data_IF_999155351114
#
_entry.id   IF_999155351114
#
_cell.length_a   1.000
_cell.length_b   1.000
_cell.length_c   1.000
_cell.angle_alpha   90.00
_cell.angle_beta   90.00
_cell.angle_gamma   90.00
#
_symmetry.space_group_name_H-M   'P 1'
#
loop_
_entity.id
_entity.type
_entity.pdbx_description
1 polymer ?
#
# COMPACT_ATOMS: atom_id res chain seq x y z
N UNK A 1 -38.43 -9.57 -2.43
CA UNK A 1 -38.33 -7.98 -2.86
C UNK A 1 -36.66 -7.82 -2.64
N UNK A 2 -35.97 -7.80 -4.01
CA UNK A 2 -34.68 -7.69 -4.12
C UNK A 2 -34.75 -6.03 -4.14
N UNK A 3 -34.20 -5.06 -3.29
CA UNK A 3 -33.68 -4.07 -3.27
C UNK A 3 -33.09 -3.70 -4.41
N UNK A 4 -33.06 -2.65 -5.43
CA UNK A 4 -32.05 -2.06 -5.81
C UNK A 4 -31.21 -1.17 -5.66
N UNK A 5 -29.21 -2.00 -6.10
CA UNK A 5 -28.41 -0.84 -5.36
C UNK A 5 -27.98 -0.13 -6.20
N UNK A 6 -28.75 1.35 -5.92
CA UNK A 6 -28.45 2.29 -6.50
C UNK A 6 -26.53 2.66 -6.65
N UNK A 7 -26.23 2.60 -7.75
CA UNK A 7 -25.02 2.45 -8.09
C UNK A 7 -24.69 4.41 -7.86
N UNK A 8 -24.40 4.50 -6.37
CA UNK A 8 -24.19 6.33 -5.58
C UNK A 8 -22.34 6.42 -6.77
N UNK A 9 -22.84 6.91 -8.04
CA UNK A 9 -21.82 7.79 -8.86
C UNK A 9 -21.52 9.05 -7.89
N UNK A 10 -20.42 8.63 -7.11
CA UNK A 10 -19.31 9.65 -6.43
C UNK A 10 -18.92 10.42 -7.23
N UNK A 11 -19.50 11.50 -7.80
CA UNK A 11 -18.39 12.67 -8.38
C UNK A 11 -18.40 13.24 -7.27
N UNK A 12 -16.56 12.53 -7.32
CA UNK A 12 -15.80 13.45 -6.63
C UNK A 12 -15.58 15.07 -7.23
N UNK A 13 -15.97 16.24 -6.16
CA UNK A 13 -15.90 17.53 -7.04
C UNK A 13 -14.66 17.49 -7.85
N UNK A 14 -14.94 18.15 -9.15
CA UNK A 14 -13.85 18.48 -9.67
C UNK A 14 -12.96 19.58 -9.24
N UNK A 15 -11.36 18.74 -8.50
CA UNK A 15 -10.57 19.07 -8.41
C UNK A 15 -9.49 19.36 -8.74
N UNK A 16 -9.54 20.84 -10.07
CA UNK A 16 -8.67 21.01 -10.34
C UNK A 16 -7.16 20.97 -10.02
N UNK A 17 -6.24 19.64 -10.68
CA UNK A 17 -5.04 19.65 -9.83
C UNK A 17 -4.79 18.09 -10.67
N UNK A 18 -3.06 18.00 -10.13
CA UNK A 18 -3.05 16.50 -10.92
C UNK A 18 -3.52 15.51 -10.41
N UNK A 19 -3.76 14.44 -11.11
CA UNK A 19 -4.20 13.19 -11.16
C UNK A 19 -3.02 12.14 -11.08
N UNK A 20 -3.49 10.67 -10.66
CA UNK A 20 -2.71 9.74 -10.54
C UNK A 20 -2.17 9.84 -12.52
N UNK A 21 -2.73 9.29 -13.02
CA UNK A 21 -2.41 9.13 -14.49
C UNK A 21 -1.09 10.35 -14.81
N UNK A 22 -1.14 11.51 -14.33
CA UNK A 22 -0.20 12.63 -14.10
C UNK A 22 0.72 12.47 -14.07
N UNK A 23 0.77 12.01 -12.21
CA UNK A 23 1.87 11.53 -11.53
C UNK A 23 2.64 10.00 -12.04
N UNK A 24 2.10 9.51 -13.14
CA UNK A 24 2.34 8.35 -13.37
C UNK A 24 3.19 8.35 -14.92
N UNK A 25 2.62 9.44 -15.53
CA UNK A 25 3.08 10.43 -16.83
C UNK A 25 2.08 9.41 -18.38
N UNK A 26 1.02 8.33 -17.44
CA UNK A 26 0.02 8.55 -18.54
C UNK A 26 -0.73 9.39 -19.24
N UNK A 27 -0.60 9.67 -20.31
CA UNK A 27 -1.44 11.01 -21.18
C UNK A 27 -1.97 9.98 -21.97
N UNK A 28 -2.76 9.16 -22.29
CA UNK A 28 -3.74 8.17 -22.28
C UNK A 28 -4.10 6.80 -22.17
N UNK A 29 -4.64 6.73 -21.34
CA UNK A 29 -4.70 5.24 -20.73
C UNK A 29 -5.34 4.05 -21.70
N UNK A 30 -6.05 4.43 -23.09
CA UNK A 30 -6.35 3.50 -24.25
C UNK A 30 -5.03 3.05 -24.88
N UNK A 31 -4.09 3.91 -24.65
CA UNK A 31 -2.78 3.26 -25.45
C UNK A 31 -1.60 3.46 -24.70
N UNK A 32 -1.74 3.06 -23.47
CA UNK A 32 -0.41 3.43 -22.69
C UNK A 32 -0.02 1.60 -22.99
N UNK A 33 1.65 2.34 -23.16
CA UNK A 33 2.78 1.34 -22.80
C UNK A 33 3.81 1.70 -21.95
N UNK A 34 3.67 0.76 -20.81
CA UNK A 34 4.69 0.76 -19.86
C UNK A 34 6.32 0.23 -19.80
N UNK A 35 6.55 0.04 -21.34
CA UNK A 35 7.72 -0.33 -21.31
C UNK A 35 8.44 0.57 -21.51
N UNK A 36 8.83 1.77 -21.86
CA UNK A 36 9.53 2.82 -22.38
C UNK A 36 9.20 3.75 -21.12
N UNK A 37 8.48 3.69 -19.90
CA UNK A 37 8.53 4.23 -18.61
C UNK A 37 9.80 2.78 -17.86
N UNK A 38 9.72 1.34 -17.97
CA UNK A 38 10.42 0.39 -17.29
C UNK A 38 11.57 0.68 -17.46
N UNK A 39 12.33 0.52 -18.88
CA UNK A 39 13.53 1.28 -18.84
C UNK A 39 13.88 1.85 -18.69
N UNK A 40 13.37 3.56 -18.30
CA UNK A 40 14.07 4.73 -17.72
C UNK A 40 14.83 4.32 -16.20
N UNK A 41 13.45 3.49 -15.79
CA UNK A 41 13.50 3.13 -14.35
C UNK A 41 14.30 1.42 -13.58
N UNK A 42 14.68 0.99 -14.73
CA UNK A 42 15.27 -0.24 -14.03
C UNK A 42 16.01 -0.24 -13.07
N UNK A 43 16.94 0.51 -13.37
CA UNK A 43 18.00 0.78 -12.52
C UNK A 43 18.28 1.42 -11.37
N UNK A 44 16.91 2.31 -10.54
CA UNK A 44 16.23 3.12 -9.82
C UNK A 44 16.88 2.16 -8.94
N UNK A 45 17.71 2.98 -7.49
CA UNK A 45 18.06 1.79 -6.39
C UNK A 45 16.93 2.21 -5.26
N UNK A 46 16.20 3.22 -5.56
CA UNK A 46 15.05 3.45 -4.86
C UNK A 46 13.85 3.66 -5.48
N UNK A 47 12.41 3.22 -4.88
CA UNK A 47 11.06 3.05 -5.21
C UNK A 47 10.84 4.54 -4.92
N UNK A 48 9.96 5.27 -5.77
CA UNK A 48 9.92 6.46 -5.51
C UNK A 48 8.08 6.31 -6.14
N UNK A 49 7.35 6.26 -5.01
CA UNK A 49 5.32 5.99 -5.33
C UNK A 49 4.99 7.64 -4.69
N UNK A 50 4.35 7.79 -6.26
CA UNK A 50 3.68 8.86 -5.74
C UNK A 50 2.03 8.65 -5.07
N UNK A 51 1.96 9.16 -4.11
CA UNK A 51 1.18 9.11 -3.10
C UNK A 51 -0.43 10.65 -3.17
N UNK A 52 -0.05 11.51 -3.36
CA UNK A 52 -0.43 12.70 -3.87
C UNK A 52 -0.52 14.17 -4.03
N UNK A 53 -1.04 15.51 -4.16
CA UNK A 53 -1.09 16.21 -4.27
C UNK A 53 -1.05 17.37 -3.08
N UNK A 54 -0.39 18.60 -2.85
CA UNK A 54 -0.32 18.88 -1.66
C UNK A 54 -1.62 19.82 -1.75
N UNK A 55 -2.92 20.31 -1.41
CA UNK A 55 -4.13 20.91 -0.97
C UNK A 55 -3.87 22.29 -1.35
N UNK A 56 -2.56 22.93 -1.26
CA UNK A 56 -2.04 24.49 -1.07
C UNK A 56 -1.24 24.35 -2.60
N UNK A 57 -0.93 23.07 -2.78
CA UNK A 57 0.07 23.21 -4.60
C UNK A 57 -0.17 22.12 -5.26
N UNK A 58 -1.68 21.82 -5.74
CA UNK A 58 -2.42 21.47 -6.40
C UNK A 58 -1.76 20.44 -7.60
N UNK A 59 -0.74 20.82 -8.22
CA UNK A 59 -0.10 21.00 -9.40
C UNK A 59 0.99 20.30 -9.29
N UNK A 60 1.62 19.99 -7.81
CA UNK A 60 2.74 19.19 -7.58
C UNK A 60 2.55 17.25 -6.97
N UNK A 61 3.39 16.82 -6.75
CA UNK A 61 3.56 15.64 -6.41
C UNK A 61 4.01 15.15 -5.45
N UNK A 62 3.28 14.59 -4.24
CA UNK A 62 4.44 14.31 -2.66
C UNK A 62 4.13 12.67 -3.25
N UNK A 63 5.53 12.42 -2.55
CA UNK A 63 5.84 10.51 -3.13
C UNK A 63 6.43 10.11 -1.41
N UNK A 64 6.24 9.31 -1.53
CA UNK A 64 7.03 8.35 -0.61
C UNK A 64 8.18 7.50 -1.02
N UNK A 65 9.26 7.15 -0.89
CA UNK A 65 10.47 6.32 -1.05
C UNK A 65 10.62 5.35 -0.12
N UNK A 66 10.85 4.07 -0.66
CA UNK A 66 11.10 2.83 -0.14
C UNK A 66 12.67 1.99 -0.71
N UNK A 67 13.45 2.25 0.06
CA UNK A 67 15.22 1.83 -0.13
C UNK A 67 15.75 1.76 1.19
N UNK A 68 16.97 1.54 0.80
CA UNK A 68 17.71 1.35 2.15
C UNK A 68 17.57 2.15 3.24
N UNK A 69 17.12 3.25 2.59
CA UNK A 69 16.64 4.20 4.28
C UNK A 69 15.40 4.35 4.39
N UNK A 70 14.67 3.41 3.83
CA UNK A 70 12.75 3.30 4.24
C UNK A 70 11.95 2.20 4.22
N UNK A 71 12.05 1.35 4.68
CA UNK A 71 11.69 -0.36 4.87
C UNK A 71 10.46 -0.39 5.14
N UNK A 72 9.51 0.38 5.91
CA UNK A 72 8.73 -0.08 6.52
C UNK A 72 7.57 1.47 5.85
N UNK A 73 7.05 1.23 5.05
CA UNK A 73 5.53 1.82 5.26
C UNK A 73 4.82 1.75 5.70
N UNK A 74 3.59 2.73 6.57
CA UNK A 74 2.67 2.17 6.90
C UNK A 74 1.04 3.51 6.69
N UNK A 75 0.16 3.11 6.44
CA UNK A 75 -0.94 4.06 5.87
C UNK A 75 -2.03 4.01 6.51
N UNK A 76 -2.16 4.95 8.00
CA UNK A 76 -2.97 4.53 8.80
C UNK A 76 -4.01 5.62 9.13
N UNK A 77 -5.38 4.85 9.55
CA UNK A 77 -6.39 5.52 9.59
C UNK A 77 -7.69 5.21 9.49
N UNK A 78 -8.96 5.65 9.87
CA UNK A 78 -10.28 4.71 9.72
C UNK A 78 -10.76 4.39 8.21
N UNK A 79 -10.83 5.14 7.62
CA UNK A 79 -11.33 5.07 5.91
C UNK A 79 -10.10 5.37 5.02
N UNK A 80 -10.53 4.27 3.48
CA UNK A 80 -9.66 5.14 2.89
C UNK A 80 -8.02 4.21 2.32
N UNK A 81 -7.68 3.35 3.40
CA UNK A 81 -6.54 2.90 3.41
C UNK A 81 -6.27 2.25 2.16
N UNK A 82 -7.43 0.97 2.11
CA UNK A 82 -7.45 0.14 1.21
C UNK A 82 -7.46 0.69 -0.71
N UNK A 83 -8.17 1.52 -0.17
CA UNK A 83 -7.79 2.77 -1.90
C UNK A 83 -6.41 2.89 -1.75
N UNK A 84 -5.89 4.12 -1.02
CA UNK A 84 -4.35 3.85 -0.72
C UNK A 84 -3.73 3.08 -1.30
N UNK A 85 -3.17 1.72 -0.70
CA UNK A 85 -2.68 0.63 -1.00
C UNK A 85 -2.83 0.15 -2.46
N UNK A 86 -4.00 -0.01 -2.88
CA UNK A 86 -4.73 0.05 -4.46
C UNK A 86 -3.93 0.86 -5.41
N UNK A 87 -3.74 2.10 -4.92
CA UNK A 87 -3.63 3.00 -5.69
C UNK A 87 -1.71 3.03 -5.75
N UNK A 88 -1.10 2.44 -4.65
CA UNK A 88 0.66 2.94 -4.10
C UNK A 88 1.00 1.44 -5.14
N UNK A 89 0.37 0.50 -4.65
CA UNK A 89 0.76 -0.84 -5.37
C UNK A 89 0.23 -0.81 -7.17
N UNK A 90 -0.38 -0.14 -7.68
CA UNK A 90 -0.52 0.11 -9.00
C UNK A 90 0.48 1.31 -9.69
N UNK A 91 0.89 2.24 -8.71
CA UNK A 91 2.06 3.37 -9.13
C UNK A 91 3.10 2.49 -9.16
N UNK A 92 3.49 1.60 -8.38
CA UNK A 92 4.63 0.50 -8.37
C UNK A 92 4.74 -0.41 -9.96
N UNK A 93 4.00 -0.72 -10.56
CA UNK A 93 3.67 -1.64 -11.57
C UNK A 93 3.54 -0.99 -12.55
N UNK A 94 3.21 0.41 -12.45
CA UNK A 94 3.18 1.21 -13.56
C UNK A 94 4.50 1.88 -13.92
N UNK A 95 5.25 2.38 -13.03
CA UNK A 95 6.26 2.65 -13.14
C UNK A 95 7.85 1.99 -12.67
N UNK A 96 7.94 1.01 -12.80
CA UNK A 96 8.78 -0.27 -12.75
C UNK A 96 8.30 -1.53 -13.00
N UNK A 97 9.58 -1.90 -13.96
CA UNK A 97 9.33 -3.63 -14.54
C UNK A 97 9.13 -4.65 -13.10
N UNK A 98 8.78 -5.84 -13.56
CA UNK A 98 8.75 -6.57 -12.51
C UNK A 98 10.04 -7.43 -12.49
N UNK A 99 11.25 -7.43 -13.77
CA UNK A 99 12.42 -7.42 -12.95
C UNK A 99 13.08 -6.21 -11.93
N UNK A 100 12.43 -5.64 -11.73
CA UNK A 100 13.28 -4.48 -10.63
C UNK A 100 12.26 -4.31 -9.43
N UNK A 101 11.15 -4.78 -9.29
CA UNK A 101 10.26 -5.07 -8.64
C UNK A 101 8.59 -6.47 -8.60
N UNK A 102 8.78 -6.94 -7.55
CA UNK A 102 7.57 -7.25 -7.39
C UNK A 102 6.61 -7.49 -6.10
N UNK A 103 6.12 -8.39 -6.07
CA UNK A 103 4.68 -7.56 -5.34
C UNK A 103 4.25 -8.68 -4.33
N UNK A 104 3.88 -9.34 -3.03
CA UNK A 104 3.30 -10.30 -2.57
C UNK A 104 2.54 -9.61 -1.53
N UNK A 105 1.26 -10.22 -2.36
CA UNK A 105 -0.06 -8.86 -1.83
C UNK A 105 -0.53 -9.78 -0.68
N UNK A 106 -0.98 -9.34 0.51
CA UNK A 106 -1.65 -9.95 2.03
C UNK A 106 -3.21 -9.02 1.65
N UNK A 107 -4.20 -9.35 1.11
CA UNK A 107 -5.43 -7.99 0.78
C UNK A 107 -6.91 -9.25 1.67
N UNK A 108 -6.83 -8.56 3.04
CA UNK A 108 -7.73 -8.94 3.93
C UNK A 108 -9.53 -8.44 3.85
N UNK A 109 -9.23 -7.54 2.87
CA UNK A 109 -10.51 -6.60 2.94
C UNK A 109 -10.98 -7.07 1.32
N UNK A 110 -10.21 -7.49 0.63
CA UNK A 110 -10.44 -8.15 -0.74
C UNK A 110 -10.62 -6.79 -1.85
N UNK A 111 -10.15 -5.56 -1.17
CA UNK A 111 -9.97 -4.30 -1.94
C UNK A 111 -8.61 -3.78 -3.15
N UNK A 112 -7.44 -4.43 -2.80
CA UNK A 112 -6.68 -3.95 -3.61
C UNK A 112 -6.72 -4.73 -5.22
N UNK A 113 -7.10 -5.96 -5.06
CA UNK A 113 -7.12 -6.67 -6.77
C UNK A 113 -8.94 -6.87 -6.97
N UNK A 114 -9.81 -6.39 -6.38
CA UNK A 114 -11.54 -6.76 -6.62
C UNK A 114 -11.69 -6.11 -7.70
N UNK A 115 -10.94 -4.53 -8.13
CA UNK A 115 -11.25 -4.15 -8.74
C UNK A 115 -10.43 -4.17 -10.19
N UNK A 116 -9.82 -5.19 -9.93
CA UNK A 116 -8.71 -5.35 -11.00
C UNK A 116 -8.93 -6.80 -11.83
N UNK A 117 -9.82 -6.82 -12.73
CA UNK A 117 -9.69 -8.01 -13.26
C UNK A 117 -8.97 -8.75 -14.52
N UNK A 118 -7.66 -8.39 -14.01
CA UNK A 118 -6.25 -8.88 -14.36
C UNK A 118 -5.42 -8.50 -12.92
N UNK A 119 -4.48 -9.62 -12.97
CA UNK A 119 -2.92 -9.23 -12.17
C UNK A 119 -2.01 -8.80 -12.94
N UNK A 120 -1.61 -7.27 -12.70
CA UNK A 120 -0.22 -7.06 -13.40
C UNK A 120 1.14 -8.21 -13.35
N UNK A 121 1.65 -8.32 -14.00
CA UNK A 121 3.08 -9.18 -14.10
C UNK A 121 4.04 -9.17 -12.88
N UNK A 122 3.69 -7.76 -11.80
CA UNK A 122 4.51 -7.89 -11.00
C UNK A 122 4.03 -8.69 -9.23
N UNK A 123 2.83 -8.92 -9.56
CA UNK A 123 2.03 -10.06 -8.30
C UNK A 123 2.31 -11.63 -8.59
N UNK A 124 3.48 -11.78 -7.89
CA UNK A 124 4.10 -13.47 -7.34
C UNK A 124 3.06 -13.81 -6.86
N UNK A 125 2.76 -13.20 -5.54
CA UNK A 125 1.40 -13.72 -4.67
C UNK A 125 0.49 -12.82 -4.57
N UNK A 126 -0.84 -13.48 -4.43
CA UNK A 126 -1.86 -12.82 -4.04
C UNK A 126 -2.66 -13.63 -2.94
N UNK A 127 -3.09 -13.19 -1.99
CA UNK A 127 -4.11 -13.79 -1.32
C UNK A 127 -4.94 -12.85 -0.46
N UNK A 128 -6.70 -13.14 -1.01
CA UNK A 128 -7.28 -12.67 -0.43
C UNK A 128 -8.28 -13.62 0.61
N UNK A 129 -8.80 -12.92 1.71
CA UNK A 129 -8.97 -13.40 2.55
C UNK A 129 -10.31 -12.45 3.94
N UNK A 130 -11.46 -12.42 2.60
CA UNK A 130 -12.29 -11.32 3.24
C UNK A 130 -13.00 -12.31 4.33
N UNK A 131 -13.63 -11.73 5.33
CA UNK A 131 -13.93 -12.23 6.55
C UNK A 131 -15.33 -13.05 6.48
N UNK A 132 -16.14 -12.83 5.25
CA UNK A 132 -17.52 -13.37 4.74
C UNK A 132 -17.51 -13.91 3.88
N UNK A 133 -16.27 -14.28 2.87
CA UNK A 133 -16.19 -15.19 1.60
C UNK A 133 -16.08 -16.74 1.83
N UNK A 134 -17.16 -17.13 1.17
CA UNK A 134 -17.82 -18.44 1.08
C UNK A 134 -16.89 -19.59 0.04
N UNK A 135 -15.69 -19.07 -0.40
CA UNK A 135 -14.54 -19.53 -0.71
C UNK A 135 -13.74 -19.74 0.10
N UNK A 136 -13.02 -21.02 0.08
CA UNK A 136 -11.66 -21.56 1.09
C UNK A 136 -11.44 -20.41 1.18
N UNK A 137 -10.88 -20.07 2.96
CA UNK A 137 -10.13 -19.33 2.99
C UNK A 137 -8.66 -18.96 2.64
N UNK A 138 -7.84 -18.03 3.04
CA UNK A 138 -6.82 -17.97 2.60
C UNK A 138 -5.95 -18.15 3.39
N UNK A 139 -4.97 -19.31 2.78
CA UNK A 139 -4.33 -20.41 3.45
C UNK A 139 -2.89 -19.87 3.96
N UNK A 140 -3.19 -18.59 4.76
CA UNK A 140 -1.75 -17.81 5.23
C UNK A 140 -0.68 -18.54 5.63
N UNK A 141 -0.60 -20.01 6.07
CA UNK A 141 0.43 -20.77 6.12
C UNK A 141 1.38 -20.81 5.33
N UNK A 142 0.77 -21.07 4.09
CA UNK A 142 1.23 -20.86 2.48
C UNK A 142 1.99 -19.49 2.09
N UNK A 143 0.63 -18.66 2.12
CA UNK A 143 1.70 -16.85 2.25
C UNK A 143 2.82 -16.73 2.99
N UNK A 144 2.57 -17.22 4.25
CA UNK A 144 3.82 -17.17 5.43
C UNK A 144 5.01 -18.02 4.53
N UNK A 145 4.98 -18.67 3.99
CA UNK A 145 5.91 -20.18 3.79
C UNK A 145 6.88 -19.38 2.18
N UNK A 146 5.78 -18.43 1.58
CA UNK A 146 6.39 -18.07 0.51
C UNK A 146 6.70 -16.81 0.66
N UNK A 147 6.31 -15.89 1.50
CA UNK A 147 7.20 -14.68 1.98
C UNK A 147 8.70 -15.44 2.61
N UNK A 148 8.55 -16.36 3.08
CA UNK A 148 9.88 -16.49 3.99
C UNK A 148 11.13 -17.33 2.97
N UNK A 149 10.28 -17.79 2.25
CA UNK A 149 11.51 -18.71 1.36
C UNK A 149 11.67 -17.44 0.23
N UNK A 150 11.13 -16.46 0.12
CA UNK A 150 11.83 -15.47 -0.79
C UNK A 150 13.06 -14.60 0.09
N UNK A 151 12.50 -14.35 1.34
CA UNK A 151 13.30 -13.91 2.28
C UNK A 151 14.84 -15.05 2.06
N UNK A 152 14.55 -16.53 2.59
CA UNK A 152 16.04 -16.66 2.40
C UNK A 152 16.28 -16.84 0.53
N UNK A 153 15.87 -17.07 -0.16
CA UNK A 153 16.63 -17.13 -1.46
C UNK A 153 17.29 -16.11 -1.80
N UNK A 154 17.11 -14.42 -1.02
CA UNK A 154 17.70 -13.56 -1.68
C UNK A 154 18.41 -12.89 -0.92
N UNK A 155 19.43 -13.92 -0.02
CA UNK A 155 20.40 -13.77 0.37
C UNK A 155 22.04 -13.58 -0.23
N UNK A 156 22.39 -12.62 -1.00
CA UNK A 156 23.51 -13.02 -1.36
C UNK A 156 23.39 -12.92 -3.20
N UNK A 157 22.22 -12.68 -3.11
CA UNK A 157 21.72 -12.93 -5.10
C UNK A 157 21.13 -11.48 -5.42
N UNK A 158 21.70 -11.01 -6.70
CA UNK A 158 20.40 -9.84 -7.23
C UNK A 158 19.07 -10.22 -7.61
N UNK A 159 17.99 -10.05 -6.50
CA UNK A 159 16.95 -10.49 -7.14
C UNK A 159 16.04 -9.24 -7.50
N UNK A 160 14.84 -9.01 -7.81
CA UNK A 160 13.94 -7.70 -7.68
C UNK A 160 13.60 -7.66 -6.03
N UNK A 161 13.35 -6.53 -6.22
CA UNK A 161 12.75 -6.28 -4.61
C UNK A 161 11.46 -6.19 -4.59
N UNK A 162 11.21 -7.20 -3.23
CA UNK A 162 10.18 -7.66 -2.88
C UNK A 162 9.20 -6.61 -2.11
N UNK A 163 8.31 -5.94 -2.83
CA UNK A 163 7.08 -5.16 -2.16
C UNK A 163 6.22 -6.29 -1.46
N UNK A 164 6.02 -6.93 -0.02
CA UNK A 164 4.96 -7.08 0.65
C UNK A 164 3.62 -6.25 1.25
N UNK A 165 2.39 -6.13 0.21
CA UNK A 165 1.95 -5.55 0.68
C UNK A 165 0.28 -5.87 1.78
N UNK A 166 0.46 -5.66 2.80
CA UNK A 166 -0.43 -5.82 3.72
C UNK A 166 -1.50 -4.66 4.43
N UNK A 167 -2.63 -5.41 3.57
CA UNK A 167 -4.23 -4.41 4.15
C UNK A 167 -4.94 -5.16 4.84
N UNK A 168 -4.90 -3.71 6.19
CA UNK A 168 -5.30 -3.88 7.80
C UNK A 168 -4.87 -5.07 8.17
N UNK A 169 -3.48 -4.89 8.78
CA UNK A 169 -2.49 -5.06 9.25
C UNK A 169 -3.24 -5.96 10.82
N UNK A 170 -3.65 -4.87 11.52
CA UNK A 170 -4.11 -5.01 12.91
C UNK A 170 -5.75 -6.22 12.83
N UNK A 171 -6.70 -6.15 11.68
CA UNK A 171 -7.50 -7.11 11.57
C UNK A 171 -6.51 -8.64 11.49
N UNK A 172 -5.73 -8.14 10.29
CA UNK A 172 -5.57 -10.28 10.19
C UNK A 172 -4.03 -10.32 11.13
N UNK A 173 -3.60 -9.56 11.80
CA UNK A 173 -2.87 -10.26 13.34
C UNK A 173 -3.97 -10.67 14.39
N UNK A 174 -4.84 -10.08 14.36
CA UNK A 174 -5.92 -10.27 15.61
C UNK A 174 -6.95 -11.99 15.12
N UNK A 175 -7.11 -12.02 13.46
CA UNK A 175 -7.67 -13.26 13.26
C UNK A 175 -6.05 -14.32 12.70
N UNK A 176 -5.21 -13.93 12.45
CA UNK A 176 -4.19 -14.86 12.07
C UNK A 176 -2.83 -14.50 12.76
N UNK A 177 -2.64 -14.76 13.83
CA UNK A 177 -0.89 -14.10 14.90
C UNK A 177 -0.15 -14.83 14.37
N UNK A 178 -0.43 -16.06 13.69
CA UNK A 178 0.97 -17.15 13.45
C UNK A 178 1.78 -16.13 11.80
N UNK A 179 0.98 -15.12 11.44
CA UNK A 179 1.57 -14.24 10.19
C UNK A 179 2.71 -13.09 10.85
N UNK A 180 2.29 -12.99 12.34
CA UNK A 180 3.31 -12.02 13.27
C UNK A 180 4.73 -12.13 13.04
N UNK A 181 5.22 -13.44 12.90
CA UNK A 181 6.13 -13.96 12.93
C UNK A 181 6.79 -13.87 11.67
N UNK A 182 6.45 -13.81 10.31
CA UNK A 182 6.69 -13.56 9.01
C UNK A 182 7.07 -11.82 8.79
N UNK A 183 6.07 -11.26 9.37
CA UNK A 183 5.92 -10.22 9.23
C UNK A 183 7.25 -9.51 10.10
N UNK A 184 7.76 -9.76 11.41
CA UNK A 184 9.11 -9.12 12.13
C UNK A 184 10.16 -9.92 11.20
N UNK A 185 10.28 -10.95 10.50
CA UNK A 185 11.32 -11.26 9.72
C UNK A 185 11.05 -10.20 8.48
N UNK A 186 10.27 -9.40 8.24
CA UNK A 186 10.22 -8.42 6.88
C UNK A 186 11.01 -6.88 7.77
N UNK A 187 10.75 -6.94 8.48
CA UNK A 187 11.34 -5.98 9.65
C UNK A 187 12.86 -5.95 10.20
N UNK A 188 13.26 -6.75 10.44
CA UNK A 188 14.34 -7.82 10.90
C UNK A 188 14.76 -7.55 10.19
N UNK A 189 15.25 -8.14 8.58
CA UNK A 189 16.22 -9.07 7.88
C UNK A 189 15.36 -7.77 5.99
N UNK A 190 14.32 -7.67 6.14
CA UNK A 190 13.95 -7.32 4.32
C UNK A 190 15.11 -6.46 4.06
N UNK A 191 15.76 -5.21 4.88
CA UNK A 191 16.29 -3.90 4.32
C UNK A 191 17.40 -4.19 3.28
N UNK A 192 17.92 -5.51 4.03
CA UNK A 192 19.12 -5.63 3.45
C UNK A 192 19.06 -6.99 2.40
N UNK A 193 18.01 -7.86 2.36
CA UNK A 193 16.96 -8.60 1.28
C UNK A 193 16.32 -7.79 0.52
N UNK A 194 16.12 -6.19 0.28
CA UNK A 194 15.40 -6.01 -0.63
C UNK A 194 14.00 -6.46 -0.75
N UNK A 195 13.87 -6.51 0.81
CA UNK A 195 11.99 -6.73 1.03
C UNK A 195 11.54 -6.05 2.00
N UNK A 196 10.76 -4.77 1.10
CA UNK A 196 10.13 -4.20 1.71
C UNK A 196 8.66 -4.52 2.57
N UNK A 197 8.37 -3.25 3.32
CA UNK A 197 6.66 -3.62 3.84
C UNK A 197 5.91 -2.28 3.29
N UNK A 198 4.90 -2.91 3.25
CA UNK A 198 3.77 -1.34 2.78
C UNK A 198 2.41 -2.39 3.73
N UNK A 199 1.96 -1.34 4.55
CA UNK A 199 1.37 -1.60 5.49
C UNK A 199 0.10 -1.27 5.83
N UNK A 200 -0.95 -1.27 5.88
CA UNK A 200 -2.56 -0.64 6.44
C UNK A 200 -2.83 -1.10 7.89
N UNK A 201 -3.12 -0.49 8.48
CA UNK A 201 -3.83 -0.39 9.87
C UNK A 201 -4.92 1.06 10.18
N UNK A 202 -5.53 0.64 11.20
CA UNK A 202 -6.32 1.72 11.76
C UNK A 202 -5.94 1.95 13.18
N UNK A 203 -4.84 1.63 13.39
CA UNK A 203 -4.34 2.57 14.47
C UNK A 203 -2.27 2.65 14.19
N UNK A 204 -1.62 3.37 14.53
CA UNK A 204 -0.31 3.69 14.80
C UNK A 204 0.39 3.02 15.91
N UNK A 205 0.85 1.78 16.00
CA UNK A 205 1.51 1.22 16.66
C UNK A 205 2.67 0.68 16.90
N UNK A 206 3.48 0.75 17.23
CA UNK A 206 5.22 0.00 17.23
C UNK A 206 4.67 -1.41 17.64
N UNK A 207 3.67 -1.66 18.57
CA UNK A 207 3.13 -2.64 18.86
C UNK A 207 1.79 -3.47 18.66
N UNK A 208 1.23 -4.38 17.73
CA UNK A 208 0.47 -4.86 17.10
C UNK A 208 0.52 -6.46 17.91
N UNK A 209 -0.38 -6.12 19.23
CA UNK A 209 -0.52 -6.99 20.47
C UNK A 209 -1.21 -8.58 19.68
N UNK A 210 -0.60 -8.89 18.83
CA UNK A 210 -0.88 -9.98 18.06
C UNK A 210 -0.31 -11.07 19.05
N UNK A 211 -1.31 -11.73 18.87
CA UNK A 211 -0.55 -13.83 19.49
C UNK A 211 -0.24 -12.96 21.40
N UNK A 212 -0.10 -12.34 22.02
CA UNK A 212 0.10 -11.84 23.16
C UNK A 212 -0.80 -13.31 23.89
N UNK A 213 -1.88 -13.47 23.83
CA UNK A 213 -2.86 -14.27 24.22
C UNK A 213 -2.68 -15.86 24.39
N UNK A 214 -1.60 -15.90 23.08
CA UNK A 214 -0.84 -17.45 23.04
C UNK A 214 0.19 -17.46 23.08
N UNK A 215 0.53 -16.56 23.98
CA UNK A 215 2.52 -16.55 24.20
C UNK A 215 3.16 -16.39 23.61
N UNK A 216 2.73 -15.96 21.99
CA UNK A 216 3.91 -15.42 21.01
C UNK A 216 4.14 -13.96 21.11
N UNK A 217 5.20 -13.49 20.76
CA UNK A 217 6.08 -12.25 21.05
C UNK A 217 4.86 -11.33 19.93
N UNK A 218 4.51 -10.01 20.45
CA UNK A 218 3.89 -9.06 19.18
C UNK A 218 4.50 -9.02 18.35
N UNK A 219 4.26 -8.50 17.36
CA UNK A 219 4.69 -7.85 15.90
C UNK A 219 5.16 -6.54 16.11
N UNK A 220 6.33 -5.82 16.25
CA UNK A 220 6.70 -4.65 16.63
C UNK A 220 7.25 -3.83 15.34
N UNK A 221 6.68 -3.11 14.68
CA UNK A 221 7.61 -2.46 13.66
C UNK A 221 7.55 -0.93 13.91
N UNK A 222 8.53 -0.43 13.35
CA UNK A 222 8.97 0.91 13.51
C UNK A 222 8.38 1.51 12.16
N UNK A 223 7.72 2.18 11.93
CA UNK A 223 7.51 2.98 10.31
C UNK A 223 8.36 3.97 9.65
N UNK A 224 9.13 3.68 8.59
CA UNK A 224 10.29 4.89 8.74
C UNK A 224 9.11 5.89 7.72
N UNK A 225 7.98 5.43 7.11
CA UNK A 225 7.39 5.98 6.28
C UNK A 225 6.03 6.12 6.48
N UNK A 226 5.03 7.15 6.96
CA UNK A 226 3.78 7.03 7.27
C UNK A 226 2.90 8.36 6.23
N UNK A 227 1.90 7.34 5.83
CA UNK A 227 0.26 8.41 5.06
C UNK A 227 -0.75 7.99 6.47
N UNK A 228 -0.85 9.04 6.84
CA UNK A 228 -1.90 9.18 7.96
C UNK A 228 -3.01 10.03 7.01
N UNK A 229 -4.42 9.22 6.97
CA UNK A 229 -5.69 9.88 6.81
C UNK A 229 -5.93 10.24 8.14
N UNK A 230 -7.86 10.57 8.28
CA UNK A 230 -8.12 10.92 9.22
C UNK A 230 -7.93 9.87 9.97
N UNK A 231 -7.14 10.16 11.27
CA UNK A 231 -7.56 9.07 12.49
C UNK A 231 -8.37 9.02 13.41
N UNK A 232 -9.36 8.04 13.90
CA UNK A 232 -9.83 7.79 14.85
C UNK A 232 -9.37 8.50 16.34
N UNK A 233 -8.35 8.84 16.90
CA UNK A 233 -8.35 9.42 17.72
C UNK A 233 -7.13 10.29 17.61
N UNK A 234 -7.01 11.49 18.58
CA UNK A 234 -5.78 12.54 18.12
C UNK A 234 -3.99 11.13 19.09
N UNK A 235 -4.56 10.54 19.64
CA UNK A 235 -3.51 10.13 19.89
C UNK A 235 -3.14 9.07 18.76
N UNK A 236 -3.38 8.75 18.25
CA UNK A 236 -2.97 8.10 17.19
C UNK A 236 -2.44 8.73 15.81
N UNK A 237 -3.47 10.32 15.96
CA UNK A 237 -2.53 10.69 14.91
C UNK A 237 -1.69 11.68 15.61
N UNK A 238 -0.93 11.18 16.85
CA UNK A 238 0.68 11.90 17.75
C UNK A 238 1.21 10.69 17.13
N UNK A 239 1.03 9.39 17.61
CA UNK A 239 2.01 8.39 17.66
C UNK A 239 2.22 8.25 15.99
N UNK A 240 1.41 8.67 14.83
CA UNK A 240 1.85 9.26 13.37
C UNK A 240 2.55 9.98 13.04
N UNK A 241 2.16 11.11 13.75
CA UNK A 241 2.57 12.75 12.70
C UNK A 241 3.19 13.38 13.96
N UNK A 242 3.33 13.06 15.46
CA UNK A 242 4.06 13.91 16.47
C UNK A 242 2.82 14.45 16.73
N UNK A 243 1.79 14.85 16.11
CA UNK A 243 0.89 15.90 16.51
C UNK A 243 -0.53 15.52 16.21
N UNK A 244 -1.74 16.14 16.42
CA UNK A 244 -3.16 15.98 16.05
C UNK A 244 -3.82 15.86 14.70
N UNK A 245 -2.73 16.96 14.11
CA UNK A 245 -3.36 16.90 12.59
C UNK A 245 -4.07 16.10 11.79
N UNK A 246 -3.95 15.12 11.91
CA UNK A 246 -4.61 13.94 10.92
C UNK A 246 -5.93 13.23 11.49
N UNK A 247 -6.07 13.77 13.11
CA UNK A 247 -7.18 13.59 13.92
C UNK A 247 -8.35 14.74 13.43
N UNK A 248 -8.30 15.73 13.10
CA UNK A 248 -8.52 16.77 12.44
C UNK A 248 -9.15 17.41 11.00
N UNK A 249 -8.32 16.15 10.56
CA UNK A 249 -8.91 15.90 8.89
C UNK A 249 -10.31 16.01 9.16
N UNK A 250 -11.36 16.57 7.84
CA UNK A 250 -12.61 16.55 7.52
C UNK A 250 -13.21 15.07 6.96
N UNK A 251 -14.13 14.81 7.59
CA UNK A 251 -14.78 13.27 7.38
C UNK A 251 -15.22 13.23 6.32
N UNK A 252 -15.17 14.71 5.19
CA UNK A 252 -15.44 14.80 3.98
C UNK A 252 -14.61 15.75 3.33
N UNK A 253 -14.47 16.23 2.34
CA UNK A 253 -14.42 14.63 1.51
C UNK A 253 -13.38 13.74 2.21
N UNK A 254 -13.32 12.61 1.71
CA UNK A 254 -12.34 11.17 1.67
C UNK A 254 -11.22 11.66 0.99
N UNK A 255 -10.16 11.27 1.29
CA UNK A 255 -8.90 10.98 0.43
C UNK A 255 -7.74 12.18 0.77
N UNK A 256 -7.98 12.66 2.47
CA UNK A 256 -6.93 13.53 2.59
C UNK A 256 -6.46 12.80 3.68
N UNK A 257 -5.14 13.31 3.45
CA UNK A 257 -4.10 13.01 4.62
C UNK A 257 -2.90 13.59 4.83
N UNK A 258 -1.97 13.14 5.94
CA UNK A 258 -0.54 13.84 5.96
C UNK A 258 0.72 13.00 5.66
N UNK A 259 1.90 12.96 4.93
CA UNK A 259 2.78 11.98 5.01
C UNK A 259 3.85 12.84 5.71
N UNK A 260 4.10 11.38 6.23
CA UNK A 260 5.64 11.92 7.17
C UNK A 260 6.89 10.60 6.25
N UNK A 261 7.73 11.28 6.02
CA UNK A 261 8.89 10.91 5.47
C UNK A 261 10.27 9.97 6.10
N UNK A 262 11.09 9.50 5.39
CA UNK A 262 11.85 8.60 6.61
C UNK A 262 12.56 9.80 7.27
N UNK A 263 12.84 10.72 6.51
CA UNK A 263 13.42 12.04 7.78
C UNK A 263 12.67 12.64 9.06
N UNK A 264 11.41 12.68 8.99
CA UNK A 264 10.79 13.09 10.35
C UNK A 264 10.10 14.28 9.52
N UNK A 265 10.40 14.82 8.16
CA UNK A 265 9.12 15.94 7.39
C UNK A 265 7.94 15.69 7.70
N UNK A 266 7.22 16.32 7.56
CA UNK A 266 5.50 16.11 7.74
C UNK A 266 5.41 16.99 6.40
N UNK A 267 4.69 16.89 5.06
CA UNK A 267 3.66 17.25 4.06
C UNK A 267 2.50 16.63 4.04
N UNK A 268 1.86 17.65 3.81
CA UNK A 268 0.41 17.71 4.01
C UNK A 268 -0.42 19.24 4.60
N UNK A 269 -1.92 19.34 4.38
CA UNK A 269 -2.78 17.96 3.63
C UNK A 269 -2.19 17.68 2.76
N UNK A 270 -2.32 16.38 2.47
CA UNK A 270 -1.99 16.21 0.82
C UNK A 270 -3.58 15.45 0.24
N UNK A 271 -3.99 16.07 -0.74
CA UNK A 271 -4.97 14.56 -1.17
C UNK A 271 -4.39 13.49 -2.24
N UNK A 272 -4.74 12.28 -1.87
CA UNK A 272 -4.12 11.50 -2.02
C UNK A 272 -4.55 10.99 -3.55
N UNK A 273 -4.24 10.55 -4.08
CA UNK A 273 -4.63 9.90 -5.40
C UNK A 273 -5.21 8.44 -5.00
N UNK A 274 -5.87 8.14 -6.86
CA UNK A 274 -7.20 6.80 -5.73
C UNK A 274 -7.25 6.67 -7.58
N UNK A 275 -6.82 4.83 -7.62
CA UNK A 275 -6.84 4.44 -9.14
C UNK A 275 -8.20 4.18 -9.36
N UNK A 276 -8.98 4.29 -8.25
CA UNK A 276 -10.51 3.30 -8.29
C UNK A 276 -11.20 3.20 -9.77
N UNK A 277 -11.21 4.67 -10.50
CA UNK A 277 -11.63 4.29 -11.80
C UNK A 277 -10.62 4.17 -12.79
N UNK A 278 -9.24 3.88 -13.04
CA UNK A 278 -8.52 3.60 -13.90
C UNK A 278 -7.89 2.17 -13.75
N UNK A 279 -8.27 1.34 -12.42
CA UNK A 279 -7.70 0.23 -12.30
C UNK A 279 -7.84 -0.71 -12.84
N UNK A 280 -8.59 -1.33 -13.50
CA UNK A 280 -9.23 -2.14 -14.25
C UNK A 280 -8.22 -2.25 -15.61
N UNK A 281 -8.44 -0.65 -16.68
CA UNK A 281 -8.20 -0.44 -17.96
C UNK A 281 -6.26 -0.35 -17.86
N UNK A 282 -5.57 0.39 -16.31
CA UNK A 282 -4.88 0.38 -16.02
C UNK A 282 -3.85 -1.00 -15.82
N UNK A 283 -4.39 -2.29 -15.10
CA UNK A 283 -3.79 -3.40 -15.05
C UNK A 283 -3.88 -4.14 -16.37
N UNK A 284 -5.29 -4.14 -17.04
CA UNK A 284 -4.89 -4.62 -18.51
C UNK A 284 -4.00 -4.75 -19.38
N UNK A 285 -3.60 -3.08 -19.52
CA UNK A 285 -2.44 -2.27 -20.12
C UNK A 285 -0.72 -3.13 -19.89
N UNK A 286 -1.27 -3.02 -18.33
CA UNK A 286 -0.03 -3.83 -17.74
C UNK A 286 0.52 -5.13 -18.12
N UNK A 287 -0.64 -6.46 -18.21
CA UNK A 287 -0.42 -7.35 -18.85
C UNK A 287 -0.09 -8.03 -20.21
N UNK A 288 -0.74 -6.92 -21.16
CA UNK A 288 -0.52 -7.09 -22.37
C UNK A 288 1.14 -6.70 -23.08
N UNK A 289 1.74 -6.75 -22.27
CA UNK A 289 3.25 -5.89 -22.75
C UNK A 289 4.11 -6.51 -21.58
#
# INVERSE_FOLDING_TARGET
>A
MAWPMSAAQTHSPAWGGRRLLDALDVTDLDTFDPRPGWRRRADDDVLTIPVGAPVDAPDSTVSIELGDHANVALCVGITGKTTALQSLALSVCTLYPPTRVQLAIADTQNGIAANATARPPHVVAHYAGYRFAADPPANWDTWCTQVETALDQRAGQPQPELLVVVDAVDELLGSHPQVAGTLQRIVDEGRDKRVRLLMSSTEQTSKFAAGARLGRPPFEATSDVVIALRTATAQTSRDALGGPQAWQLPMSPLGLGYVRSSDGAITGPVRLFTAADVAPTLSSRLMTN
#
